data_IF_588437063319
#
_entry.id   IF_588437063319
#
_cell.length_a   1.000
_cell.length_b   1.000
_cell.length_c   1.000
_cell.angle_alpha   90.00
_cell.angle_beta   90.00
_cell.angle_gamma   90.00
#
_symmetry.space_group_name_H-M   'P 1'
#
loop_
_entity.id
_entity.type
_entity.pdbx_description
1 polymer ?
#
# COMPACT_ATOMS: atom_id res chain seq x y z
N UNK A 1 -5.39 0.42 6.88
CA UNK A 1 -5.69 -0.74 6.78
C UNK A 1 -6.15 -0.93 5.48
N UNK A 2 -6.00 -1.99 4.72
CA UNK A 2 -6.70 -2.21 3.59
C UNK A 2 -6.79 -4.12 3.08
N UNK A 3 -6.12 -4.73 2.92
CA UNK A 3 -6.28 -6.06 2.95
C UNK A 3 -4.86 -6.57 3.88
N UNK A 4 -5.71 -7.69 4.26
CA UNK A 4 -4.77 -8.78 5.33
C UNK A 4 -4.83 -9.91 4.95
N UNK A 5 -3.74 -11.05 4.90
CA UNK A 5 -4.45 -12.59 4.78
C UNK A 5 -3.77 -13.20 5.92
N UNK A 6 -5.18 -13.37 6.76
CA UNK A 6 -5.19 -14.09 8.00
C UNK A 6 -5.43 -15.10 8.39
N UNK A 7 -4.97 -15.98 9.47
CA UNK A 7 -4.87 -17.25 9.41
C UNK A 7 -5.54 -17.83 10.82
N UNK A 8 -7.30 -18.56 11.49
CA UNK A 8 -7.21 -18.19 12.60
C UNK A 8 -7.15 -20.31 12.45
N UNK A 9 -6.32 -20.65 13.73
CA UNK A 9 -5.98 -22.21 14.37
C UNK A 9 -6.68 -22.11 15.40
N UNK A 10 -7.09 -23.67 15.56
CA UNK A 10 -8.25 -24.06 16.61
C UNK A 10 -8.85 -23.12 17.19
N UNK A 11 -10.13 -22.62 16.35
CA UNK A 11 -10.68 -21.79 16.98
C UNK A 11 -12.92 -22.48 17.58
N UNK A 12 -13.17 -22.14 18.66
CA UNK A 12 -14.20 -22.68 18.90
C UNK A 12 -15.28 -21.81 17.69
N UNK A 13 -16.13 -22.65 17.40
CA UNK A 13 -16.77 -22.46 16.23
C UNK A 13 -18.12 -23.24 17.02
N UNK A 14 -19.61 -22.60 16.71
CA UNK A 14 -20.65 -23.66 16.76
C UNK A 14 -20.90 -24.10 15.18
N UNK A 15 -20.51 -25.59 15.46
CA UNK A 15 -20.54 -26.63 14.84
C UNK A 15 -21.70 -26.67 13.66
N UNK A 16 -22.67 -26.31 14.14
CA UNK A 16 -23.97 -25.84 12.91
C UNK A 16 -24.05 -25.28 11.36
N UNK A 17 -22.55 -24.23 11.20
CA UNK A 17 -22.68 -23.94 9.63
C UNK A 17 -22.13 -24.41 8.82
N UNK A 18 -21.19 -25.95 9.50
CA UNK A 18 -20.51 -26.63 8.33
C UNK A 18 -21.38 -26.76 6.93
N UNK A 19 -22.65 -27.10 6.89
CA UNK A 19 -22.94 -27.41 5.67
C UNK A 19 -23.37 -26.10 4.17
N UNK A 20 -22.65 -25.22 4.97
CA UNK A 20 -22.66 -23.73 4.04
C UNK A 20 -20.97 -23.90 2.79
N UNK A 21 -20.34 -24.37 3.22
CA UNK A 21 -19.35 -24.51 3.08
C UNK A 21 -19.19 -25.88 1.76
N UNK A 22 -18.35 -25.23 0.49
CA UNK A 22 -18.09 -26.41 -0.56
C UNK A 22 -16.92 -26.85 -0.22
N UNK A 23 -17.08 -28.64 -0.64
CA UNK A 23 -15.52 -29.18 -0.56
C UNK A 23 -14.99 -28.31 -1.74
N UNK A 24 -13.68 -28.67 -1.67
CA UNK A 24 -12.90 -28.31 -2.90
C UNK A 24 -11.42 -28.98 -2.56
N UNK A 25 -10.84 -29.66 -3.60
CA UNK A 25 -9.89 -30.50 -3.75
C UNK A 25 -8.46 -29.19 -4.38
N UNK A 26 -7.84 -28.99 -3.44
CA UNK A 26 -6.59 -27.95 -4.15
C UNK A 26 -5.92 -28.77 -4.92
N UNK A 27 -5.48 -28.14 -6.39
CA UNK A 27 -4.10 -29.02 -7.30
C UNK A 27 -3.22 -29.08 -6.76
N UNK A 28 -2.33 -29.66 -7.51
CA UNK A 28 -1.26 -29.68 -6.79
C UNK A 28 -0.19 -28.06 -7.76
N UNK A 29 0.41 -27.56 -7.14
CA UNK A 29 1.12 -26.74 -7.46
C UNK A 29 2.30 -27.07 -8.39
N UNK A 30 3.09 -27.25 -10.07
CA UNK A 30 3.75 -27.50 -10.67
C UNK A 30 5.13 -27.13 -9.54
N UNK A 31 5.83 -28.29 -9.66
CA UNK A 31 7.32 -28.22 -8.23
C UNK A 31 7.15 -28.26 -7.24
N UNK A 32 5.79 -28.28 -6.79
CA UNK A 32 5.30 -28.36 -5.12
C UNK A 32 5.03 -29.74 -4.75
N UNK A 33 5.72 -30.59 -3.31
CA UNK A 33 5.10 -31.30 -2.77
C UNK A 33 3.26 -31.37 -3.28
N UNK A 34 3.17 -32.79 -3.64
CA UNK A 34 1.27 -33.02 -3.17
C UNK A 34 0.48 -32.57 -1.91
N UNK A 35 -0.32 -32.18 -1.69
CA UNK A 35 -0.90 -31.95 -0.59
C UNK A 35 -1.18 -33.19 0.35
N UNK A 36 -1.14 -33.45 1.43
CA UNK A 36 -1.54 -34.61 2.12
C UNK A 36 -2.72 -35.07 2.02
N UNK A 37 -3.02 -36.22 1.41
CA UNK A 37 -4.46 -36.90 1.14
C UNK A 37 -5.71 -36.76 2.56
N UNK A 38 -4.50 -36.34 3.36
CA UNK A 38 -5.85 -36.35 4.84
C UNK A 38 -6.28 -35.08 5.48
N UNK A 39 -6.00 -34.36 4.12
CA UNK A 39 -6.84 -32.89 4.93
C UNK A 39 -8.26 -32.76 3.62
N UNK A 40 -9.38 -32.27 4.87
CA UNK A 40 -10.52 -31.77 4.25
C UNK A 40 -10.65 -30.35 3.81
N UNK A 41 -10.88 -29.79 2.48
CA UNK A 41 -10.19 -28.53 2.58
C UNK A 41 -11.82 -27.56 2.32
N UNK A 42 -12.18 -26.57 2.43
CA UNK A 42 -13.48 -26.08 2.21
C UNK A 42 -13.26 -24.65 1.92
N UNK A 43 -13.81 -24.02 0.65
CA UNK A 43 -14.18 -22.34 0.62
C UNK A 43 -15.32 -21.98 0.25
N UNK A 44 -15.40 -20.62 0.46
CA UNK A 44 -16.67 -19.93 0.96
C UNK A 44 -16.01 -18.66 0.83
N UNK A 45 -16.98 -17.73 0.04
CA UNK A 45 -16.82 -16.69 -0.52
C UNK A 45 -17.83 -16.08 0.54
N UNK A 46 -17.14 -14.80 1.25
CA UNK A 46 -18.23 -13.72 2.17
C UNK A 46 -18.73 -12.68 1.61
N UNK A 47 -19.45 -12.70 0.63
CA UNK A 47 -20.08 -11.09 0.38
C UNK A 47 -20.39 -10.54 1.11
N UNK A 48 -20.54 -9.01 0.44
CA UNK A 48 -20.47 -7.78 1.43
C UNK A 48 -22.38 -7.49 1.46
N UNK A 49 -22.53 -6.78 1.77
CA UNK A 49 -24.33 -6.68 1.99
C UNK A 49 -24.40 -5.87 0.80
N UNK A 50 -23.86 -5.04 0.34
CA UNK A 50 -24.51 -4.17 -0.55
C UNK A 50 -23.77 -4.54 -2.25
N UNK A 51 -22.67 -5.19 -1.95
CA UNK A 51 -21.70 -4.74 -3.18
C UNK A 51 -21.17 -6.51 -3.39
N UNK A 52 -20.55 -6.29 -4.81
CA UNK A 52 -19.62 -8.01 -5.34
C UNK A 52 -18.59 -8.22 -4.59
N UNK A 53 -17.94 -7.19 -3.67
CA UNK A 53 -17.03 -7.50 -2.36
C UNK A 53 -16.83 -8.66 -2.25
N UNK A 54 -16.05 -9.41 -1.96
CA UNK A 54 -16.04 -10.65 -0.84
C UNK A 54 -14.71 -11.13 -0.37
N UNK A 55 -14.68 -11.12 1.06
CA UNK A 55 -13.63 -12.03 1.26
C UNK A 55 -13.57 -13.81 0.97
N UNK A 56 -12.45 -14.42 0.50
CA UNK A 56 -12.41 -15.66 0.39
C UNK A 56 -11.54 -16.11 2.16
N UNK A 57 -12.89 -17.05 2.15
CA UNK A 57 -12.76 -17.98 3.50
C UNK A 57 -12.00 -19.30 2.69
N UNK A 58 -11.13 -19.56 3.68
CA UNK A 58 -10.69 -21.25 2.84
C UNK A 58 -10.18 -22.04 4.35
N UNK A 59 -11.15 -23.22 4.88
CA UNK A 59 -11.02 -23.90 5.28
C UNK A 59 -10.05 -25.06 5.70
N UNK A 60 -9.25 -25.51 6.31
CA UNK A 60 -8.89 -26.66 6.34
C UNK A 60 -8.61 -27.64 7.30
N UNK A 61 -9.22 -28.97 7.49
CA UNK A 61 -9.50 -29.37 8.84
C UNK A 61 -8.22 -30.38 8.68
N UNK A 62 -7.88 -31.06 9.91
CA UNK A 62 -7.02 -32.59 10.00
C UNK A 62 -7.72 -33.53 10.61
N UNK A 63 -7.91 -34.30 10.26
CA UNK A 63 -8.71 -35.54 10.61
C UNK A 63 -8.01 -35.83 11.71
N UNK A 64 -6.76 -36.38 11.55
CA UNK A 64 -6.24 -36.83 12.49
C UNK A 64 -5.68 -36.00 13.88
N UNK A 65 -5.68 -34.84 14.20
CA UNK A 65 -5.52 -33.33 15.34
C UNK A 65 -6.50 -32.72 15.53
N UNK A 66 -7.94 -33.19 14.92
CA UNK A 66 -8.74 -32.50 15.32
C UNK A 66 -8.42 -30.90 14.67
N UNK A 67 -7.88 -30.76 13.93
CA UNK A 67 -7.23 -29.37 13.86
C UNK A 67 -7.97 -28.56 12.90
N UNK A 68 -8.54 -27.59 13.02
CA UNK A 68 -9.73 -26.39 12.21
C UNK A 68 -8.77 -25.27 12.08
N UNK A 69 -8.05 -25.03 10.54
CA UNK A 69 -7.75 -23.56 10.43
C UNK A 69 -8.20 -23.11 9.72
N UNK A 70 -8.60 -21.45 9.95
CA UNK A 70 -9.43 -20.62 8.71
C UNK A 70 -8.21 -19.76 8.27
N UNK A 71 -8.24 -19.66 6.91
CA UNK A 71 -7.72 -18.18 5.80
C UNK A 71 -8.43 -17.31 5.71
N UNK A 72 -8.52 -16.53 5.64
CA UNK A 72 -9.33 -14.98 5.12
C UNK A 72 -8.05 -14.16 4.36
N UNK A 73 -8.73 -14.53 3.37
CA UNK A 73 -7.78 -13.25 2.11
C UNK A 73 -9.11 -12.74 1.40
N UNK A 74 -8.10 -11.22 1.05
CA UNK A 74 -9.43 -10.12 0.61
C UNK A 74 -8.36 -8.60 1.12
N UNK A 75 -9.91 -7.80 1.04
CA UNK A 75 -9.71 -6.27 1.09
C UNK A 75 -10.58 -6.32 2.22
N UNK A 76 -10.34 -6.22 3.67
CA UNK A 76 -11.40 -5.93 4.58
C UNK A 76 -12.06 -5.08 4.51
N UNK A 77 -11.37 -3.30 3.54
CA UNK A 77 -12.17 -2.19 3.74
C UNK A 77 -13.09 -2.34 2.25
N UNK A 78 -12.38 -3.05 1.20
CA UNK A 78 -13.34 -3.32 -0.08
C UNK A 78 -14.93 -3.89 0.22
N UNK A 79 -14.53 -5.09 1.17
CA UNK A 79 -15.95 -5.93 1.64
C UNK A 79 -16.65 -4.75 2.53
N UNK A 80 -16.05 -3.83 3.56
CA UNK A 80 -16.85 -3.13 4.56
C UNK A 80 -17.17 -2.06 3.80
N UNK A 81 -16.58 -1.40 2.85
CA UNK A 81 -17.29 -0.10 2.06
C UNK A 81 -17.58 -0.25 1.22
N UNK A 82 -18.19 -1.72 1.00
CA UNK A 82 -18.59 -2.25 -0.35
C UNK A 82 -18.26 -1.75 -2.21
N UNK A 83 -16.90 -1.69 -1.84
CA UNK A 83 -16.38 -1.66 -3.37
C UNK A 83 -15.33 -0.62 -3.39
N UNK A 84 -14.63 -0.14 -4.33
CA UNK A 84 -13.11 0.85 -3.89
C UNK A 84 -13.91 2.38 -3.97
N UNK A 85 -13.35 2.65 -2.80
CA UNK A 85 -13.80 3.90 -2.52
C UNK A 85 -12.34 4.57 -1.95
N UNK A 86 -12.12 5.69 -2.18
CA UNK A 86 -11.51 6.92 -1.40
C UNK A 86 -11.62 7.32 0.15
N UNK A 87 -12.97 6.41 0.82
CA UNK A 87 -13.34 6.66 1.90
C UNK A 87 -11.88 5.92 3.12
N UNK A 88 -11.43 6.20 3.99
CA UNK A 88 -10.83 5.47 4.62
C UNK A 88 -11.25 4.43 5.92
N UNK A 89 -11.07 3.37 5.94
CA UNK A 89 -10.87 2.38 7.29
C UNK A 89 -10.49 2.67 8.25
N UNK A 90 -11.13 3.49 9.22
CA UNK A 90 -10.91 3.74 10.42
C UNK A 90 -10.82 2.68 11.69
N UNK A 91 -9.59 3.06 12.81
CA UNK A 91 -10.07 1.72 13.76
C UNK A 91 -11.56 1.56 13.64
N UNK A 92 -12.01 2.18 14.25
CA UNK A 92 -13.44 1.49 14.85
C UNK A 92 -14.14 0.93 13.55
N UNK A 93 -13.92 1.17 12.31
CA UNK A 93 -14.60 0.32 11.33
C UNK A 93 -14.02 -0.92 10.77
N UNK A 94 -12.41 -0.89 11.12
CA UNK A 94 -11.24 -1.71 11.46
C UNK A 94 -12.24 -3.07 12.31
N UNK A 95 -12.30 -2.72 12.96
CA UNK A 95 -12.51 -3.74 14.65
C UNK A 95 -14.15 -4.19 14.22
N UNK A 96 -15.18 -2.91 14.05
CA UNK A 96 -16.81 -3.17 13.61
C UNK A 96 -16.64 -4.27 12.51
N UNK A 97 -15.56 -4.09 11.32
CA UNK A 97 -15.75 -5.23 10.75
C UNK A 97 -15.47 -6.70 11.01
N UNK A 98 -14.35 -6.92 11.63
CA UNK A 98 -13.97 -7.99 12.34
C UNK A 98 -15.08 -9.09 13.31
N UNK A 99 -15.56 -7.73 13.99
CA UNK A 99 -16.91 -8.27 14.49
C UNK A 99 -18.11 -9.08 13.53
N UNK A 100 -18.05 -8.38 12.30
CA UNK A 100 -19.77 -8.41 11.70
C UNK A 100 -18.52 -9.72 11.00
N UNK A 101 -17.67 -10.03 10.48
CA UNK A 101 -16.84 -11.23 9.97
C UNK A 101 -17.04 -12.58 10.52
N UNK A 102 -16.88 -12.03 12.49
CA UNK A 102 -17.01 -13.45 13.06
C UNK A 102 -18.53 -14.02 13.16
N UNK A 103 -19.34 -12.81 13.17
CA UNK A 103 -21.02 -13.34 13.60
C UNK A 103 -21.50 -13.81 12.08
N UNK A 104 -21.30 -13.74 11.12
CA UNK A 104 -21.60 -13.96 10.05
C UNK A 104 -20.83 -15.68 9.59
N UNK A 105 -19.96 -15.65 9.99
CA UNK A 105 -19.18 -17.14 9.97
C UNK A 105 -19.12 -17.90 11.21
N UNK A 106 -19.67 -17.73 12.38
CA UNK A 106 -19.90 -18.37 13.49
C UNK A 106 -18.76 -18.38 14.36
N UNK A 107 -17.79 -17.70 14.46
CA UNK A 107 -16.72 -17.68 15.01
C UNK A 107 -16.46 -16.91 16.16
N UNK A 108 -15.88 -17.23 17.06
CA UNK A 108 -15.94 -16.42 18.32
C UNK A 108 -15.11 -15.07 17.94
N UNK A 109 -15.32 -14.24 18.55
CA UNK A 109 -14.68 -13.09 17.88
C UNK A 109 -13.11 -12.48 18.88
N UNK A 110 -12.96 -13.51 20.20
CA UNK A 110 -11.61 -13.28 20.35
C UNK A 110 -10.88 -14.74 19.79
N UNK A 111 -11.34 -15.25 19.31
CA UNK A 111 -10.75 -15.85 18.12
C UNK A 111 -10.03 -15.29 16.62
N UNK A 112 -11.18 -14.65 16.43
CA UNK A 112 -10.63 -13.40 15.25
C UNK A 112 -9.32 -12.52 15.21
N UNK A 113 -9.86 -12.34 16.82
CA UNK A 113 -8.76 -11.29 16.96
C UNK A 113 -7.19 -11.98 17.48
N UNK A 114 -7.05 -12.68 17.45
CA UNK A 114 -5.72 -13.54 17.71
C UNK A 114 -5.50 -14.65 16.69
N UNK A 115 -5.99 -14.04 15.39
CA UNK A 115 -5.81 -14.68 14.22
C UNK A 115 -4.62 -14.31 14.04
N UNK A 116 -3.66 -14.25 13.29
CA UNK A 116 -2.01 -14.42 13.06
C UNK A 116 -1.79 -13.80 11.52
N UNK A 117 -1.84 -12.94 11.36
CA UNK A 117 -1.67 -11.86 10.01
C UNK A 117 -0.18 -12.48 9.27
N UNK A 118 0.28 -13.16 7.71
CA UNK A 118 0.96 -13.05 7.49
C UNK A 118 1.41 -12.18 6.38
N UNK A 119 0.42 -11.59 5.68
CA UNK A 119 0.10 -10.46 4.80
C UNK A 119 -0.71 -9.42 5.21
N UNK A 120 -0.24 -8.07 4.99
CA UNK A 120 -0.52 -7.04 5.09
C UNK A 120 -0.38 -6.08 3.88
N UNK A 121 -1.58 -5.18 3.41
CA UNK A 121 -1.46 -3.87 3.07
C UNK A 121 -2.32 -2.46 3.67
N UNK A 122 -1.36 -1.91 3.44
CA UNK A 122 -1.65 -0.37 4.32
C UNK A 122 -1.36 0.79 3.56
N UNK A 123 -2.73 1.32 3.15
CA UNK A 123 -2.27 2.67 2.03
C UNK A 123 -2.56 3.86 2.73
N UNK A 124 -2.21 5.02 2.27
CA UNK A 124 -2.28 6.57 2.76
C UNK A 124 -3.19 6.99 1.32
N UNK A 125 -3.62 7.96 0.96
CA UNK A 125 -4.38 8.64 -0.52
C UNK A 125 -3.94 10.27 0.38
N UNK A 126 -3.71 10.78 -0.38
CA UNK A 126 -3.49 12.16 -0.47
C UNK A 126 -4.35 12.80 -1.40
N UNK A 127 -4.33 14.36 -1.29
CA UNK A 127 -4.84 14.87 -2.82
C UNK A 127 -3.75 15.93 -2.79
N UNK A 128 -3.34 15.94 -4.14
CA UNK A 128 -2.63 17.05 -4.54
C UNK A 128 -3.32 17.83 -5.23
N UNK A 129 -2.81 19.78 -5.73
CA UNK A 129 -3.14 20.31 -6.33
C UNK A 129 -2.40 20.03 -7.89
N UNK A 130 -0.99 19.45 -7.49
CA UNK A 130 -0.40 19.44 -8.63
C UNK A 130 -0.73 18.40 -9.80
N UNK A 131 -0.04 18.58 -10.89
CA UNK A 131 -0.10 17.40 -12.08
C UNK A 131 1.06 15.89 -11.86
N UNK A 132 0.14 14.63 -11.64
CA UNK A 132 0.69 13.62 -11.20
C UNK A 132 1.81 12.74 -12.64
N UNK A 133 2.13 13.28 -13.49
CA UNK A 133 2.47 12.76 -14.47
C UNK A 133 3.51 12.68 -14.57
N UNK A 134 4.13 13.65 -13.92
CA UNK A 134 6.21 13.66 -13.45
C UNK A 134 6.27 13.35 -12.33
N UNK A 135 5.09 13.71 -11.15
CA UNK A 135 5.60 13.25 -9.55
C UNK A 135 6.09 12.03 -9.44
N UNK A 136 5.75 10.76 -10.28
CA UNK A 136 6.40 9.60 -10.05
C UNK A 136 7.52 9.68 -10.52
N UNK A 137 7.89 9.78 -11.16
CA UNK A 137 9.48 10.02 -11.53
C UNK A 137 10.29 10.72 -10.55
N UNK A 138 10.21 11.65 -9.81
CA UNK A 138 10.78 12.00 -8.98
C UNK A 138 11.05 11.41 -7.73
N UNK A 139 10.01 10.19 -7.21
CA UNK A 139 10.95 9.25 -6.60
C UNK A 139 11.67 8.22 -6.87
N UNK A 140 12.87 8.54 -6.49
CA UNK A 140 14.40 8.15 -7.47
C UNK A 140 14.65 6.53 -6.31
N UNK A 141 14.79 6.62 -5.30
CA UNK A 141 15.49 5.30 -4.66
C UNK A 141 14.75 5.54 -3.52
N UNK A 142 15.25 3.86 -2.86
CA UNK A 142 15.07 3.72 -1.27
C UNK A 142 15.70 2.50 -1.30
N UNK A 143 16.49 2.36 -0.32
CA UNK A 143 17.59 1.48 0.31
C UNK A 143 17.68 0.82 -0.60
N UNK A 144 17.96 -0.94 -0.76
CA UNK A 144 18.04 -1.78 -1.75
C UNK A 144 16.95 -2.57 -2.75
N UNK A 145 15.41 -1.30 -2.41
CA UNK A 145 14.57 -1.87 -3.15
C UNK A 145 14.99 -1.33 -4.76
N UNK A 146 14.17 -2.59 -5.45
CA UNK A 146 14.12 -2.34 -7.17
C UNK A 146 13.14 -1.44 -7.43
N UNK A 147 13.09 -0.30 -8.21
CA UNK A 147 12.56 0.30 -8.23
C UNK A 147 11.89 0.14 -9.79
N UNK A 148 9.97 -0.38 -10.00
CA UNK A 148 10.10 -0.75 -11.52
C UNK A 148 9.03 0.66 -11.74
N UNK A 149 8.99 0.91 -12.62
CA UNK A 149 7.67 2.06 -13.24
C UNK A 149 6.67 0.64 -13.91
N UNK A 150 5.64 0.49 -14.02
CA UNK A 150 4.92 0.11 -14.30
C UNK A 150 4.07 0.58 -15.35
N UNK A 151 3.83 1.72 -15.26
CA UNK A 151 2.80 2.61 -16.55
C UNK A 151 3.19 3.99 -15.95
N UNK A 152 2.62 5.06 -16.87
CA UNK A 152 2.94 6.76 -16.21
C UNK A 152 2.13 7.08 -15.04
N UNK A 153 1.04 5.74 -14.33
CA UNK A 153 0.58 6.14 -13.32
C UNK A 153 0.67 5.09 -12.36
N UNK A 154 1.53 4.51 -12.19
CA UNK A 154 2.04 3.44 -11.39
C UNK A 154 3.48 3.21 -10.71
N UNK A 155 4.07 3.24 -9.68
CA UNK A 155 5.56 3.30 -9.24
C UNK A 155 5.65 1.88 -8.29
N UNK A 156 6.37 0.97 -8.74
CA UNK A 156 6.83 0.37 -7.17
C UNK A 156 7.92 0.00 -7.09
N UNK A 157 8.41 0.09 -5.90
CA UNK A 157 9.66 -0.35 -5.25
C UNK A 157 9.82 -1.83 -4.61
N UNK A 158 10.16 -2.46 -4.99
CA UNK A 158 9.70 -4.29 -4.56
C UNK A 158 11.28 -4.52 -3.80
N UNK A 159 10.84 -4.96 -2.34
CA UNK A 159 11.83 -5.26 -1.81
C UNK A 159 11.42 -7.15 -1.35
N UNK A 160 12.18 -7.61 -0.95
CA UNK A 160 12.15 -9.10 -0.19
C UNK A 160 11.16 -9.58 0.28
N UNK A 161 10.65 -8.93 1.30
CA UNK A 161 9.70 -8.88 2.47
C UNK A 161 8.32 -7.95 2.48
N UNK A 162 8.98 -6.73 2.01
CA UNK A 162 7.37 -5.90 1.52
C UNK A 162 7.79 -5.11 0.18
N UNK A 163 6.95 -4.20 -0.15
CA UNK A 163 7.01 -3.22 -1.26
C UNK A 163 6.33 -2.02 -1.32
N UNK A 164 6.59 -0.98 -1.90
CA UNK A 164 5.83 -0.08 -1.82
C UNK A 164 5.06 0.36 -3.18
N UNK A 165 4.26 1.20 -2.83
CA UNK A 165 3.26 1.14 -4.45
C UNK A 165 2.75 2.78 -4.45
N UNK A 166 3.08 3.53 -5.44
CA UNK A 166 2.76 4.68 -5.26
C UNK A 166 1.72 5.21 -7.06
N UNK A 167 0.87 4.90 -6.56
CA UNK A 167 -0.39 5.32 -8.13
C UNK A 167 -1.21 6.30 -8.07
N UNK A 168 -2.09 6.72 -9.14
CA UNK A 168 -2.85 7.54 -9.14
C UNK A 168 -4.20 6.63 -8.51
N UNK A 169 -4.76 7.28 -7.77
CA UNK A 169 -6.11 6.03 -7.42
C UNK A 169 -7.16 6.24 -8.10
N UNK A 170 -7.38 7.70 -8.34
CA UNK A 170 -8.51 8.26 -9.16
C UNK A 170 -8.82 7.18 -10.44
N UNK A 171 -7.82 7.11 -11.12
CA UNK A 171 -7.46 6.41 -12.30
C UNK A 171 -7.88 5.19 -11.84
N UNK A 172 -6.81 4.59 -11.17
CA UNK A 172 -7.61 3.16 -10.45
C UNK A 172 -8.57 2.72 -10.34
N UNK A 173 -9.35 3.48 -9.62
CA UNK A 173 -10.82 3.28 -9.32
C UNK A 173 -11.93 3.14 -10.66
N UNK A 174 -11.26 4.21 -11.63
CA UNK A 174 -11.96 4.37 -12.94
C UNK A 174 -11.81 3.30 -13.48
N UNK A 175 -10.57 2.71 -13.88
CA UNK A 175 -10.27 1.43 -14.73
C UNK A 175 -10.79 0.02 -14.33
N UNK A 176 -10.92 0.22 -12.73
CA UNK A 176 -11.58 -1.18 -12.28
C UNK A 176 -13.05 -0.90 -12.59
N UNK A 177 -14.10 0.03 -12.06
CA UNK A 177 -14.91 0.40 -12.44
C UNK A 177 -15.69 0.48 -13.44
N UNK A 178 -14.90 0.72 -14.32
CA UNK A 178 -15.57 0.37 -16.13
C UNK A 178 -15.29 -0.92 -16.72
N UNK A 179 -14.33 -1.83 -15.63
CA UNK A 179 -14.91 -3.00 -15.69
C UNK A 179 -16.04 -3.77 -14.74
N UNK A 180 -17.00 -3.50 -15.46
CA UNK A 180 -18.85 -3.94 -15.17
C UNK A 180 -19.62 -4.62 -16.10
N UNK A 181 -19.85 -6.23 -15.81
CA UNK A 181 -20.73 -6.89 -16.72
C UNK A 181 -19.42 -7.58 -17.83
N UNK A 182 -17.91 -7.47 -17.32
CA UNK A 182 -17.24 -8.61 -18.06
C UNK A 182 -17.28 -7.64 -19.68
N UNK A 183 -17.76 -6.18 -19.71
CA UNK A 183 -17.22 -5.51 -21.08
C UNK A 183 -16.45 -4.29 -20.72
N UNK A 184 -15.30 -3.92 -21.16
CA UNK A 184 -14.46 -3.16 -21.01
C UNK A 184 -14.69 -1.84 -21.83
N UNK A 185 -15.33 -0.63 -20.49
CA UNK A 185 -15.81 0.71 -20.90
C UNK A 185 -14.48 1.06 -20.73
N UNK A 186 -13.74 1.87 -21.74
CA UNK A 186 -12.75 2.82 -21.57
C UNK A 186 -13.32 3.73 -21.09
N UNK A 187 -12.63 4.09 -20.14
CA UNK A 187 -12.79 5.08 -18.97
C UNK A 187 -11.86 6.22 -20.13
N UNK A 188 -13.04 7.11 -20.78
CA UNK A 188 -12.34 8.62 -20.83
C UNK A 188 -11.39 9.42 -19.88
N UNK A 189 -9.87 9.21 -20.68
CA UNK A 189 -9.34 10.13 -19.84
C UNK A 189 -9.77 12.09 -19.09
N UNK A 190 -9.72 12.41 -18.72
CA UNK A 190 -10.63 13.39 -18.11
C UNK A 190 -9.69 14.57 -18.90
N UNK A 191 -10.24 15.14 -19.40
CA UNK A 191 -9.38 16.28 -20.27
C UNK A 191 -8.90 17.37 -19.18
N UNK A 192 -9.63 17.84 -18.00
CA UNK A 192 -9.53 18.57 -17.07
C UNK A 192 -9.05 17.84 -15.54
N UNK A 193 -7.75 17.36 -15.03
CA UNK A 193 -7.84 17.43 -13.52
C UNK A 193 -7.34 18.78 -13.03
N UNK A 194 -8.32 19.22 -11.84
CA UNK A 194 -7.75 20.11 -11.06
C UNK A 194 -7.20 19.74 -9.80
N UNK A 195 -7.35 18.42 -9.23
CA UNK A 195 -6.90 17.52 -8.11
C UNK A 195 -6.42 16.11 -8.37
N UNK A 196 -5.24 15.68 -7.64
CA UNK A 196 -4.78 14.19 -8.19
C UNK A 196 -4.74 13.74 -6.79
N UNK A 197 -4.92 12.38 -6.78
CA UNK A 197 -5.07 11.54 -5.84
C UNK A 197 -4.23 10.21 -5.56
N UNK A 198 -2.62 10.67 -5.28
CA UNK A 198 -1.58 9.90 -5.24
C UNK A 198 -1.82 9.06 -4.00
N UNK A 199 -2.21 8.10 -3.85
CA UNK A 199 -1.64 6.70 -3.04
C UNK A 199 -0.49 5.69 -2.90
N UNK A 200 0.10 6.07 -1.67
CA UNK A 200 1.26 5.33 -1.12
C UNK A 200 0.94 4.14 -0.27
N UNK A 201 1.06 2.58 -0.99
CA UNK A 201 0.73 1.56 -0.06
C UNK A 201 2.08 0.93 -0.02
N UNK A 202 2.26 0.18 1.81
CA UNK A 202 2.78 -0.44 1.92
C UNK A 202 2.42 -2.11 1.80
N UNK A 203 2.98 -2.74 1.09
CA UNK A 203 2.42 -3.99 0.70
C UNK A 203 3.73 -5.14 1.54
N UNK A 204 3.32 -5.69 2.52
CA UNK A 204 3.77 -6.47 3.32
C UNK A 204 3.47 -8.24 2.70
N UNK A 205 4.34 -8.80 2.16
CA UNK A 205 4.23 -10.12 1.60
C UNK A 205 4.56 -11.50 2.97
N UNK A 206 5.79 -10.83 3.63
CA UNK A 206 6.29 -11.96 4.78
C UNK A 206 6.14 -11.28 6.48
N UNK A 207 5.05 -11.09 7.16
CA UNK A 207 5.08 -10.23 8.52
C UNK A 207 6.18 -10.36 9.24
N UNK A 208 6.60 -11.99 9.18
CA UNK A 208 7.50 -12.41 9.89
C UNK A 208 9.10 -12.02 9.53
N UNK A 209 8.90 -11.24 7.81
CA UNK A 209 10.10 -10.89 7.48
C UNK A 209 10.63 -9.15 8.24
N UNK A 210 9.44 -8.67 8.18
CA UNK A 210 9.67 -6.79 8.66
C UNK A 210 9.16 -6.72 10.29
N UNK A 211 10.60 -6.95 11.05
CA UNK A 211 11.17 -6.67 12.81
C UNK A 211 9.23 -5.87 13.14
N UNK A 212 9.45 -5.26 12.59
CA UNK A 212 8.20 -3.75 12.91
C UNK A 212 6.56 -4.83 13.12
N UNK A 213 6.32 -4.94 11.48
CA UNK A 213 5.35 -5.52 12.04
C UNK A 213 5.03 -7.11 12.50
N UNK A 214 5.86 -7.72 12.47
CA UNK A 214 6.31 -8.70 13.15
C UNK A 214 5.85 -8.82 14.91
N UNK A 215 6.25 -7.41 15.56
CA UNK A 215 6.23 -7.24 16.73
C UNK A 215 4.55 -6.72 16.63
N UNK A 216 4.13 -5.67 16.04
CA UNK A 216 3.13 -4.80 16.18
C UNK A 216 1.82 -5.03 15.41
N UNK A 217 1.88 -5.77 14.46
CA UNK A 217 0.63 -5.96 13.47
C UNK A 217 0.43 -7.70 13.35
N UNK A 218 1.86 -9.09 13.99
CA UNK A 218 1.80 -10.39 13.54
C UNK A 218 -0.04 -10.75 14.05
N UNK A 219 -0.83 -10.26 14.67
CA UNK A 219 -2.38 -10.78 14.97
C UNK A 219 -3.37 -9.49 14.96
N UNK A 220 -4.52 -9.74 14.51
CA UNK A 220 -5.60 -8.47 14.46
C UNK A 220 -5.42 -7.76 15.51
N UNK A 221 -6.04 -8.48 17.10
CA UNK A 221 -5.83 -7.72 18.55
C UNK A 221 -4.86 -6.84 18.14
N UNK A 222 -3.29 -6.71 17.71
CA UNK A 222 -1.88 -6.04 17.58
C UNK A 222 -2.09 -4.99 16.51
N UNK A 223 -2.98 -5.27 15.62
CA UNK A 223 -2.97 -4.19 14.18
C UNK A 223 -4.43 -3.04 14.76
N UNK A 224 -4.87 -3.68 16.12
CA UNK A 224 -5.96 -2.73 16.58
C UNK A 224 -5.06 -1.65 17.56
N UNK A 225 -4.43 -2.55 18.44
CA UNK A 225 -3.78 -2.17 19.67
C UNK A 225 -2.62 -1.07 19.53
N UNK A 226 -2.12 -1.42 17.89
CA UNK A 226 -1.07 -0.76 17.48
C UNK A 226 -1.45 0.29 16.33
N UNK A 227 -2.53 1.13 16.36
CA UNK A 227 -3.11 1.26 14.87
C UNK A 227 -2.27 2.03 15.02
N UNK A 228 -2.71 3.49 15.71
CA UNK A 228 -1.35 4.94 15.21
C UNK A 228 -0.33 4.52 14.61
N UNK A 229 0.59 3.58 15.31
CA UNK A 229 2.00 3.13 15.45
C UNK A 229 2.27 2.46 14.28
N UNK A 230 1.48 2.18 13.46
CA UNK A 230 1.16 1.70 12.05
C UNK A 230 1.17 2.45 11.19
N UNK A 231 0.49 3.28 11.35
CA UNK A 231 -0.01 4.91 10.23
C UNK A 231 1.18 5.93 10.64
N UNK A 232 1.55 5.75 11.53
CA UNK A 232 3.42 6.59 11.48
C UNK A 232 4.57 5.84 10.89
N UNK A 233 4.15 4.64 11.13
CA UNK A 233 5.79 3.57 10.08
C UNK A 233 5.14 3.85 8.58
N UNK A 234 4.20 3.94 8.35
CA UNK A 234 4.00 3.92 6.79
C UNK A 234 4.25 5.59 6.27
N UNK A 235 4.20 6.86 7.73
CA UNK A 235 4.57 8.04 7.14
C UNK A 235 6.44 7.79 7.20
N UNK A 236 7.07 7.07 7.92
CA UNK A 236 8.59 7.21 8.22
C UNK A 236 8.65 6.38 6.77
N UNK A 237 8.60 5.30 6.09
CA UNK A 237 8.79 4.42 5.25
C UNK A 237 8.43 5.72 3.72
N UNK A 238 7.52 6.85 3.90
CA UNK A 238 7.34 7.89 2.70
C UNK A 238 8.39 8.36 2.88
N UNK A 239 8.66 8.89 4.01
CA UNK A 239 9.64 10.19 4.33
C UNK A 239 11.18 9.41 3.76
N UNK A 240 11.19 8.17 4.01
CA UNK A 240 12.32 7.38 3.57
C UNK A 240 13.11 7.57 2.36
N UNK A 241 12.05 8.09 1.44
CA UNK A 241 11.92 7.22 0.00
C UNK A 241 12.50 8.49 -0.27
N UNK A 242 13.59 8.81 -1.12
CA UNK A 242 14.40 10.05 -1.82
C UNK A 242 13.52 10.15 -3.06
N UNK A 243 13.59 11.57 -2.56
CA UNK A 243 13.14 12.34 -3.89
C UNK A 243 13.72 13.09 -3.95
N UNK A 244 14.06 13.77 -5.79
CA UNK A 244 14.71 14.71 -6.79
C UNK A 244 13.80 15.02 -7.27
N UNK A 245 13.21 16.58 -7.44
CA UNK A 245 12.24 16.68 -8.64
C UNK A 245 13.31 16.83 -10.18
N UNK A 246 12.96 16.20 -10.60
CA UNK A 246 13.45 15.92 -12.00
C UNK A 246 13.00 16.89 -13.23
N UNK A 247 12.02 17.81 -13.15
CA UNK A 247 11.04 18.59 -13.46
C UNK A 247 11.51 19.93 -13.19
N UNK A 248 11.99 20.49 -11.84
CA UNK A 248 13.06 21.41 -11.47
C UNK A 248 13.55 22.17 -12.80
N UNK A 249 13.69 23.70 -13.28
CA UNK A 249 13.93 24.24 -14.15
C UNK A 249 15.57 24.57 -13.68
N UNK A 250 16.38 24.62 -14.93
CA UNK A 250 17.93 24.66 -14.24
C UNK A 250 18.22 25.82 -14.45
N UNK A 251 19.50 25.41 -13.38
CA UNK A 251 20.34 26.75 -13.23
C UNK A 251 20.92 26.91 -14.75
N UNK A 252 21.07 28.58 -14.97
CA UNK A 252 21.81 28.92 -15.87
C UNK A 252 23.02 28.47 -15.24
N UNK A 253 23.94 27.89 -16.69
CA UNK A 253 25.15 27.72 -16.24
C UNK A 253 25.98 29.12 -16.34
N UNK A 254 26.50 30.06 -15.99
CA UNK A 254 27.70 31.11 -15.92
C UNK A 254 29.33 30.84 -16.39
N UNK A 255 29.50 31.37 -17.00
CA UNK A 255 30.91 31.51 -17.29
C UNK A 255 31.46 30.93 -16.05
N UNK A 256 32.20 29.99 -15.56
CA UNK A 256 33.24 29.48 -14.37
C UNK A 256 34.26 28.84 -14.79
N UNK A 257 34.98 28.20 -14.31
CA UNK A 257 36.06 27.15 -14.01
C UNK A 257 35.56 25.77 -14.30
N UNK A 258 36.82 25.28 -14.93
CA UNK A 258 36.56 23.96 -15.37
C UNK A 258 35.82 23.11 -15.25
N UNK A 259 36.41 22.61 -13.86
CA UNK A 259 35.91 22.09 -12.50
C UNK A 259 34.38 21.97 -12.80
N UNK A 260 33.85 23.23 -12.71
CA UNK A 260 31.95 23.72 -12.65
C UNK A 260 31.42 22.89 -14.02
N UNK A 261 32.04 23.45 -14.76
CA UNK A 261 31.76 22.80 -16.24
C UNK A 261 32.18 21.21 -16.51
N UNK A 262 33.14 20.67 -15.99
CA UNK A 262 32.67 19.35 -15.63
C UNK A 262 31.37 18.52 -14.70
N UNK A 263 31.39 19.17 -13.71
CA UNK A 263 29.90 18.82 -13.21
C UNK A 263 28.64 19.02 -13.77
N UNK A 264 28.71 20.31 -14.73
CA UNK A 264 27.48 20.81 -15.35
C UNK A 264 27.53 19.80 -16.71
N UNK A 265 28.38 19.80 -17.39
CA UNK A 265 28.00 18.48 -18.60
C UNK A 265 27.69 17.15 -18.02
N UNK A 266 28.27 16.91 -16.73
CA UNK A 266 27.94 15.25 -16.14
C UNK A 266 26.17 15.12 -15.45
N UNK A 267 25.66 16.31 -15.17
CA UNK A 267 24.34 16.80 -14.89
C UNK A 267 23.51 16.80 -15.93
N UNK A 268 23.61 17.45 -17.06
CA UNK A 268 23.28 17.23 -18.14
C UNK A 268 22.65 15.48 -19.03
N UNK A 269 24.03 14.91 -18.60
CA UNK A 269 24.09 13.98 -19.21
C UNK A 269 23.60 12.78 -18.51
N UNK A 270 23.45 12.85 -17.05
CA UNK A 270 22.43 11.98 -16.57
C UNK A 270 20.76 12.57 -16.47
N UNK A 271 20.71 13.68 -16.57
CA UNK A 271 19.34 14.71 -16.91
C UNK A 271 18.77 13.85 -18.62
N UNK A 272 19.61 14.09 -19.28
CA UNK A 272 19.35 13.42 -20.68
C UNK A 272 18.80 11.91 -20.99
N UNK A 273 20.05 11.74 -19.83
CA UNK A 273 19.79 9.81 -19.82
C UNK A 273 18.30 9.44 -18.91
N UNK A 274 18.15 10.42 -18.31
CA UNK A 274 17.06 9.87 -17.32
C UNK A 274 17.31 9.76 -15.99
N UNK A 275 17.21 10.52 -14.80
CA UNK A 275 17.96 10.13 -13.55
C UNK A 275 17.62 8.31 -13.14
N UNK A 276 16.27 7.72 -13.40
CA UNK A 276 15.90 6.88 -12.65
C UNK A 276 16.74 5.66 -13.51
N UNK A 277 17.21 5.54 -14.94
CA UNK A 277 17.97 5.10 -15.47
C UNK A 277 19.31 4.91 -15.43
N UNK A 278 19.94 5.90 -15.11
CA UNK A 278 21.33 6.12 -14.55
C UNK A 278 21.74 5.53 -13.05
N UNK A 279 21.08 5.22 -12.46
CA UNK A 279 20.76 4.88 -11.10
C UNK A 279 20.28 3.66 -10.98
N UNK A 280 19.73 2.66 -12.13
CA UNK A 280 19.76 1.87 -12.46
C UNK A 280 20.96 0.99 -13.20
N UNK A 281 21.15 1.81 -13.87
CA UNK A 281 22.57 1.50 -14.01
C UNK A 281 24.13 1.67 -12.99
N UNK A 282 24.08 2.42 -12.38
CA UNK A 282 24.48 2.50 -11.31
C UNK A 282 24.35 1.28 -10.49
N UNK A 283 23.05 0.64 -10.03
CA UNK A 283 23.32 -0.22 -8.87
C UNK A 283 23.56 -1.41 -9.69
N UNK A 284 23.57 -1.58 -11.45
CA UNK A 284 24.08 -3.11 -11.85
C UNK A 284 25.77 -2.94 -12.27
N UNK A 285 26.28 -1.28 -12.33
CA UNK A 285 27.44 -1.50 -12.41
C UNK A 285 28.66 -1.21 -11.63
N UNK A 286 28.44 -0.98 -10.25
CA UNK A 286 28.88 -1.02 -9.19
C UNK A 286 28.58 -1.74 -8.05
N UNK A 287 29.94 -2.60 -8.14
CA UNK A 287 29.92 -3.57 -7.36
C UNK A 287 29.21 -3.61 -5.61
N UNK A 288 28.86 -4.60 -5.04
CA UNK A 288 28.43 -4.52 -3.53
C UNK A 288 29.57 -3.79 -2.97
N UNK A 289 30.03 -3.18 -1.40
CA UNK A 289 30.84 -3.13 -0.82
C UNK A 289 32.08 -1.84 -1.37
N UNK A 290 31.54 -1.26 -2.26
CA UNK A 290 32.20 -0.47 -2.96
C UNK A 290 31.52 1.02 -1.96
N UNK A 291 32.15 2.35 -2.20
CA UNK A 291 31.32 3.59 -1.36
C UNK A 291 30.17 3.98 -2.48
N UNK A 292 28.94 3.23 -2.49
CA UNK A 292 27.84 3.00 -3.19
C UNK A 292 26.73 4.30 -2.69
N UNK A 293 26.77 4.14 -0.81
CA UNK A 293 26.01 5.24 -0.97
C UNK A 293 27.03 6.31 -0.78
N UNK A 294 28.49 6.33 -0.67
CA UNK A 294 28.76 8.06 -1.08
C UNK A 294 28.56 8.50 -2.42
N UNK A 295 28.71 7.90 -3.01
CA UNK A 295 28.58 7.88 -4.96
C UNK A 295 27.01 8.15 -5.17
N UNK A 296 25.89 7.75 -4.34
CA UNK A 296 25.32 7.34 -4.74
C UNK A 296 24.67 9.10 -4.38
N UNK A 297 25.02 9.24 -3.03
CA UNK A 297 24.71 10.81 -2.73
C UNK A 297 25.31 11.81 -3.73
N UNK A 298 26.46 11.84 -3.78
CA UNK A 298 27.16 12.35 -4.67
C UNK A 298 26.35 12.73 -6.33
N UNK A 299 25.55 11.83 -6.97
CA UNK A 299 24.99 12.33 -7.48
C UNK A 299 23.89 12.78 -7.60
N UNK A 300 23.08 12.42 -6.21
CA UNK A 300 21.90 13.03 -5.82
C UNK A 300 22.09 14.90 -5.22
N UNK A 301 23.56 14.52 -5.03
CA UNK A 301 24.10 16.03 -4.59
C UNK A 301 24.39 16.84 -6.22
N UNK A 302 25.03 16.48 -7.23
CA UNK A 302 24.80 16.72 -7.84
C UNK A 302 23.58 17.25 -9.20
N UNK A 303 22.31 16.65 -9.08
CA UNK A 303 21.14 16.58 -9.37
C UNK A 303 20.87 18.21 -8.54
N UNK A 304 20.47 18.18 -7.01
CA UNK A 304 19.95 19.24 -6.62
C UNK A 304 20.82 20.24 -6.88
N UNK A 305 22.10 20.61 -7.16
CA UNK A 305 23.04 21.63 -7.16
C UNK A 305 22.68 22.63 -8.49
N UNK A 306 22.04 21.69 -9.97
CA UNK A 306 21.88 22.44 -10.70
C UNK A 306 20.26 22.82 -11.27
N UNK A 307 19.72 22.20 -10.29
CA UNK A 307 18.19 22.48 -10.69
C UNK A 307 17.71 23.90 -9.48
N UNK A 308 17.00 24.56 -10.59
CA UNK A 308 15.71 25.51 -9.18
C UNK A 308 14.68 24.57 -8.87
N UNK A 309 14.83 24.89 -7.22
CA UNK A 309 13.81 24.39 -6.43
C UNK A 309 12.54 25.17 -6.43
N UNK A 310 11.92 25.21 -7.62
CA UNK A 310 10.78 26.01 -7.76
C UNK A 310 9.42 25.83 -6.92
N UNK A 311 9.36 25.65 -5.73
CA UNK A 311 8.14 25.55 -4.68
C UNK A 311 8.63 24.02 -4.14
N UNK A 312 8.91 23.94 -2.81
CA UNK A 312 9.32 23.02 -2.36
C UNK A 312 8.13 21.39 -2.69
N UNK A 313 8.89 21.01 -3.67
CA UNK A 313 7.36 19.86 -3.89
C UNK A 313 7.40 18.84 -2.88
N UNK A 314 8.89 18.39 -2.68
CA UNK A 314 9.10 17.12 -1.57
C UNK A 314 7.66 17.72 -0.18
N UNK A 315 8.48 19.54 0.45
CA UNK A 315 7.49 19.60 1.68
C UNK A 315 5.97 19.52 1.36
N UNK A 316 5.69 20.30 0.34
CA UNK A 316 4.16 20.10 -0.37
C UNK A 316 3.45 18.67 -0.07
N UNK A 317 4.44 17.92 -0.70
CA UNK A 317 4.11 16.27 -0.51
C UNK A 317 4.24 15.66 1.02
N UNK A 318 5.06 15.75 1.62
CA UNK A 318 5.28 15.57 2.96
C UNK A 318 4.33 16.17 3.98
N UNK A 319 3.90 17.99 3.68
CA UNK A 319 2.83 18.41 4.39
C UNK A 319 1.41 17.88 3.98
N UNK A 320 1.40 17.45 3.14
CA UNK A 320 -0.05 16.64 2.47
C UNK A 320 -0.32 15.59 3.30
N UNK A 321 0.78 14.49 3.35
CA UNK A 321 0.79 13.44 3.98
C UNK A 321 0.50 13.48 5.04
N UNK A 322 1.61 14.53 6.33
CA UNK A 322 1.16 14.56 7.61
C UNK A 322 0.06 15.27 7.87
N UNK A 323 -0.68 15.83 7.45
CA UNK A 323 -2.13 16.87 7.59
C UNK A 323 -3.23 14.96 7.30
N UNK A 324 -3.04 14.56 6.05
CA UNK A 324 -3.48 13.10 6.28
C UNK A 324 -3.44 12.79 7.28
N UNK A 325 -2.16 12.13 7.71
CA UNK A 325 -1.87 10.81 9.20
C UNK A 325 -2.79 11.51 10.16
N UNK A 326 -2.35 13.28 10.34
CA UNK A 326 -2.65 13.73 11.52
C UNK A 326 -4.49 13.91 11.28
N UNK A 327 -5.30 13.87 10.19
CA UNK A 327 -6.75 13.85 10.27
C UNK A 327 -6.82 11.75 10.57
N UNK A 328 -6.23 11.24 10.15
CA UNK A 328 -7.00 9.77 10.63
C UNK A 328 -6.39 9.00 12.09
N UNK A 329 -5.26 9.92 12.71
CA UNK A 329 -4.89 9.99 14.38
C UNK A 329 -6.13 10.73 15.10
N UNK A 330 -6.06 11.64 14.86
CA UNK A 330 -6.17 12.96 15.65
C UNK A 330 -7.78 13.55 16.00
N UNK A 331 -8.25 13.44 14.61
CA UNK A 331 -9.75 13.45 14.25
C UNK A 331 -10.82 12.67 15.29
N UNK A 332 -10.20 12.28 16.17
CA UNK A 332 -11.25 11.92 17.36
C UNK A 332 -12.42 12.79 17.98
N UNK A 333 -11.85 13.61 17.86
CA UNK A 333 -12.86 14.78 18.98
C UNK A 333 -14.23 15.60 17.93
N UNK A 334 -14.39 15.20 16.48
CA UNK A 334 -15.39 16.25 15.82
C UNK A 334 -16.32 15.54 15.23
N UNK A 335 -16.62 14.41 15.85
CA UNK A 335 -17.77 13.68 15.37
C UNK A 335 -18.61 13.20 16.21
N UNK A 336 -18.29 13.96 17.52
CA UNK A 336 -19.49 14.05 18.96
C UNK A 336 -20.07 15.67 18.77
N UNK A 337 -19.94 16.46 17.91
CA UNK A 337 -20.15 18.05 18.23
C UNK A 337 -21.08 18.68 17.00
N UNK A 338 -21.37 17.91 15.82
CA UNK A 338 -22.28 18.31 14.71
C UNK A 338 -23.41 17.99 15.03
N UNK A 339 -23.55 17.44 16.52
CA UNK A 339 -25.70 17.29 16.46
C UNK A 339 -25.95 18.50 17.08
N UNK A 340 -25.26 19.97 17.17
CA UNK A 340 -25.99 21.20 17.46
C UNK A 340 -25.46 22.34 16.33
N UNK A 341 -25.95 22.81 15.70
CA UNK A 341 -25.98 23.98 15.39
C UNK A 341 -26.71 24.06 13.70
N UNK A 342 -27.83 24.45 14.40
CA UNK A 342 -29.30 25.26 13.55
C UNK A 342 -29.25 26.58 13.42
N UNK A 343 -28.84 26.52 12.07
CA UNK A 343 -29.61 27.72 11.66
C UNK A 343 -28.59 29.70 12.28
N UNK A 344 -27.67 29.97 11.82
CA UNK A 344 -27.96 31.41 11.73
C UNK A 344 -27.59 32.24 10.46
N UNK A 345 -28.33 32.41 9.44
CA UNK A 345 -28.78 33.31 8.43
C UNK A 345 -27.81 34.74 8.31
N UNK A 346 -27.02 34.55 7.29
CA UNK A 346 -27.24 35.96 6.66
C UNK A 346 -27.70 35.80 4.94
#
# INVERSE_FOLDING_TARGET
MDNNTTYIDDFQTDRTKIKEWNEYFPKAKEGKKPLPKKYNYFRRRLYSERGNSFLLLSLRYDDEEDIFRLRITGSVKKWFLNGNTLEDLTRQKFESCYKKISEKIGVLHDDILEGRNTKIESGITICLKTKFKDLLKSFVWYNSFDRVEENDTTLYFRGAFYSFILYEKQIEIKNKNSYRNGRFIRANKPTVFSKTYLRFEVKVNSVSGVKFYEEKANTIKKIIANWDEIIMQIQTFFEDIEFIDINANEKEFKKSTFSKLKKYTMFREIKNFGLPNYLKLFKKEVQSGSNVTKYRNEIFSLFRSHVIEDINLREELLFEFERKINSLIYNKLNITSNSNNLLIDE
#
